data_IF_616883602347
#
_entry.id   IF_616883602347
#
_cell.length_a   1.000
_cell.length_b   1.000
_cell.length_c   1.000
_cell.angle_alpha   90.00
_cell.angle_beta   90.00
_cell.angle_gamma   90.00
#
_symmetry.space_group_name_H-M   'P 1'
#
loop_
_entity.id
_entity.type
_entity.pdbx_description
1 polymer ?
#
# COMPACT_ATOMS: atom_id res chain seq x y z
N UNK A 1 9.89 -28.32 10.40
CA UNK A 1 9.23 -26.86 10.99
C UNK A 1 9.39 -25.66 10.11
N UNK A 2 7.81 -25.22 10.24
CA UNK A 2 7.68 -24.12 9.53
C UNK A 2 8.69 -22.57 9.27
N UNK A 3 9.11 -22.49 8.49
CA UNK A 3 10.23 -21.66 7.81
C UNK A 3 9.92 -20.11 8.66
N UNK A 4 8.15 -19.66 8.67
CA UNK A 4 8.28 -18.73 9.34
C UNK A 4 8.33 -18.73 10.94
N UNK A 5 9.09 -19.36 11.79
CA UNK A 5 9.97 -19.09 12.93
C UNK A 5 11.68 -18.76 12.86
N UNK A 6 12.16 -19.17 11.50
CA UNK A 6 13.57 -18.59 11.40
C UNK A 6 13.48 -16.88 10.62
N UNK A 7 12.71 -16.66 10.19
CA UNK A 7 12.79 -14.85 9.59
C UNK A 7 11.70 -14.02 10.71
N UNK A 8 12.54 -12.72 11.16
CA UNK A 8 11.76 -11.47 11.68
C UNK A 8 10.55 -11.17 11.27
N UNK A 9 8.96 -11.86 10.98
CA UNK A 9 8.22 -11.52 10.27
C UNK A 9 8.18 -9.58 11.00
N UNK A 10 7.93 -8.72 10.02
CA UNK A 10 7.33 -7.61 10.44
C UNK A 10 6.01 -7.25 11.27
N UNK A 11 5.26 -7.18 12.34
CA UNK A 11 3.70 -6.83 11.86
C UNK A 11 3.23 -6.03 10.91
N UNK A 12 2.00 -6.12 10.58
CA UNK A 12 1.61 -5.09 9.85
C UNK A 12 1.30 -3.64 9.87
N UNK A 13 1.57 -3.06 8.69
CA UNK A 13 1.83 -1.62 8.84
C UNK A 13 0.52 -0.99 9.04
N UNK A 14 -0.58 -1.36 9.57
CA UNK A 14 -1.82 -0.93 9.17
C UNK A 14 -2.77 -1.19 10.39
N UNK A 15 -3.44 -0.74 11.41
CA UNK A 15 -4.57 -1.34 12.14
C UNK A 15 -5.29 -2.10 12.06
N UNK A 16 -5.92 -2.06 11.03
CA UNK A 16 -7.30 -3.28 10.25
C UNK A 16 -6.56 -4.28 9.81
N UNK A 17 -5.29 -3.87 9.46
CA UNK A 17 -5.21 -5.20 9.08
C UNK A 17 -4.03 -6.41 10.14
N UNK A 18 -3.45 -5.78 11.53
CA UNK A 18 -3.36 -6.46 12.08
C UNK A 18 -4.50 -7.39 13.06
N UNK A 19 -5.83 -6.16 12.83
CA UNK A 19 -7.06 -6.93 13.33
C UNK A 19 -7.61 -7.85 12.69
N UNK A 20 -7.06 -8.28 11.64
CA UNK A 20 -7.50 -9.36 10.60
C UNK A 20 -6.78 -10.14 10.45
N UNK A 21 -5.83 -10.22 10.66
CA UNK A 21 -4.57 -11.39 11.35
C UNK A 21 -5.34 -11.99 12.63
N UNK A 22 -5.45 -11.21 13.31
CA UNK A 22 -5.49 -12.09 14.55
C UNK A 22 -7.40 -12.67 14.35
N UNK A 23 -8.08 -12.02 13.95
CA UNK A 23 -9.52 -12.66 13.60
C UNK A 23 -9.30 -14.28 13.27
N UNK A 24 -8.65 -13.84 11.63
CA UNK A 24 -8.39 -15.40 11.12
C UNK A 24 -7.47 -16.25 11.75
N UNK A 25 -6.54 -16.01 12.18
CA UNK A 25 -5.74 -16.50 13.37
C UNK A 25 -6.71 -17.13 14.20
N UNK A 26 -7.48 -16.45 15.09
CA UNK A 26 -7.94 -17.28 15.93
C UNK A 26 -9.27 -18.01 15.62
N UNK A 27 -9.76 -17.16 14.36
CA UNK A 27 -11.10 -18.53 13.70
C UNK A 27 -10.19 -19.71 13.41
N UNK A 28 -8.91 -19.65 12.73
CA UNK A 28 -8.54 -20.86 12.33
C UNK A 28 -8.01 -21.76 13.85
N UNK A 29 -7.42 -20.99 15.23
CA UNK A 29 -6.98 -22.03 15.99
C UNK A 29 -8.38 -22.76 16.93
N UNK A 30 -9.14 -21.66 16.65
CA UNK A 30 -10.60 -22.21 17.55
C UNK A 30 -11.91 -23.08 16.60
N UNK A 31 -11.86 -22.87 15.42
CA UNK A 31 -12.36 -23.90 14.32
C UNK A 31 -14.23 -23.35 14.54
N UNK A 32 -14.22 -21.53 15.10
CA UNK A 32 -15.26 -21.17 15.32
C UNK A 32 -15.88 -20.30 13.91
N UNK A 33 -16.61 -20.99 13.46
CA UNK A 33 -17.35 -20.13 12.05
C UNK A 33 -18.13 -18.77 12.02
N UNK A 34 -18.60 -18.80 13.81
CA UNK A 34 -19.10 -17.72 14.53
C UNK A 34 -18.34 -16.41 15.07
N UNK A 35 -17.17 -16.49 14.42
CA UNK A 35 -16.27 -15.20 14.98
C UNK A 35 -16.63 -14.32 14.27
N UNK A 36 -17.22 -12.96 14.88
CA UNK A 36 -17.75 -11.78 14.70
C UNK A 36 -16.86 -10.66 14.96
N UNK A 37 -16.01 -9.91 13.98
CA UNK A 37 -15.29 -9.01 13.84
C UNK A 37 -15.95 -7.68 14.47
N UNK A 38 -16.04 -7.00 15.55
CA UNK A 38 -16.62 -6.08 16.13
C UNK A 38 -16.07 -4.74 14.86
N UNK A 39 -16.68 -4.14 14.64
CA UNK A 39 -15.67 -3.01 13.68
C UNK A 39 -16.26 -2.27 11.85
N UNK A 40 -16.97 -1.49 12.31
CA UNK A 40 -17.44 -0.38 11.67
C UNK A 40 -16.66 1.07 12.76
N UNK A 41 -16.08 1.46 12.32
CA UNK A 41 -15.63 2.76 13.24
C UNK A 41 -16.94 3.47 13.45
N UNK A 42 -16.78 4.16 14.74
CA UNK A 42 -17.82 4.62 15.32
C UNK A 42 -19.03 4.19 16.38
N UNK A 43 -18.94 3.05 16.49
CA UNK A 43 -19.43 2.31 17.72
C UNK A 43 -18.92 2.17 19.10
N UNK A 44 -19.49 2.33 20.74
CA UNK A 44 -18.70 2.14 21.73
C UNK A 44 -18.89 0.68 21.67
N UNK A 45 -17.82 0.11 21.60
CA UNK A 45 -17.13 -1.49 21.84
C UNK A 45 -16.46 -1.91 23.06
N UNK A 46 -16.83 -1.40 24.22
CA UNK A 46 -16.24 -1.71 25.48
C UNK A 46 -14.41 -2.60 25.40
N UNK A 47 -13.92 -1.97 24.87
CA UNK A 47 -12.73 -2.64 24.96
C UNK A 47 -12.66 -3.74 23.74
N UNK A 48 -13.08 -3.95 23.12
CA UNK A 48 -13.37 -5.60 22.45
C UNK A 48 -13.50 -5.50 20.92
N UNK A 49 -12.25 -5.43 20.31
CA UNK A 49 -12.28 -5.78 18.93
C UNK A 49 -12.98 -7.05 18.15
N UNK A 50 -12.58 -8.10 18.96
CA UNK A 50 -13.21 -9.30 18.50
C UNK A 50 -13.97 -10.01 19.33
N UNK A 51 -15.03 -10.93 18.96
CA UNK A 51 -15.58 -11.95 20.09
C UNK A 51 -16.12 -13.14 19.51
N UNK A 52 -15.37 -14.00 20.32
CA UNK A 52 -15.79 -15.90 19.52
C UNK A 52 -15.54 -16.51 20.86
N UNK A 53 -16.33 -17.87 20.09
CA UNK A 53 -16.17 -18.78 21.15
C UNK A 53 -15.21 -19.66 20.97
N UNK A 54 -14.25 -20.70 21.84
CA UNK A 54 -13.20 -21.41 22.53
C UNK A 54 -14.05 -22.89 22.61
N UNK A 55 -14.51 -23.57 21.89
CA UNK A 55 -15.36 -24.72 22.46
C UNK A 55 -16.13 -24.28 23.23
N UNK A 56 -16.73 -24.56 24.80
CA UNK A 56 -17.67 -24.06 25.47
C UNK A 56 -17.52 -23.25 25.61
N UNK A 57 -16.64 -22.14 25.83
CA UNK A 57 -16.27 -21.34 26.41
C UNK A 57 -17.16 -20.01 25.14
N UNK A 58 -18.00 -18.97 25.86
CA UNK A 58 -18.68 -18.14 24.93
C UNK A 58 -19.18 -17.13 26.12
N UNK A 59 -18.77 -15.52 26.08
CA UNK A 59 -18.12 -14.98 25.35
C UNK A 59 -16.75 -14.74 25.18
N UNK A 60 -16.07 -14.65 24.85
CA UNK A 60 -14.31 -14.65 24.67
C UNK A 60 -13.91 -13.36 24.13
N UNK A 61 -13.57 -12.16 24.27
CA UNK A 61 -13.25 -10.85 23.98
C UNK A 61 -11.96 -10.87 23.35
N UNK A 62 -11.37 -10.71 22.50
CA UNK A 62 -9.94 -10.08 21.91
C UNK A 62 -9.92 -8.76 21.53
N UNK A 63 -9.13 -7.86 21.88
CA UNK A 63 -8.62 -6.65 21.74
C UNK A 63 -7.09 -6.78 21.09
N UNK A 64 -6.86 -6.26 19.94
CA UNK A 64 -5.83 -5.66 19.26
C UNK A 64 -5.29 -4.62 19.96
N UNK A 65 -3.60 -4.34 19.61
CA UNK A 65 -3.05 -2.98 19.66
C UNK A 65 -2.05 -3.22 18.86
N UNK A 66 -2.00 -2.47 17.85
CA UNK A 66 -0.88 -2.63 17.26
C UNK A 66 0.01 -1.38 18.06
N UNK A 67 1.49 -1.73 18.14
CA UNK A 67 1.80 -0.35 18.24
C UNK A 67 3.32 -0.29 16.99
N UNK A 68 4.10 0.67 17.07
CA UNK A 68 5.19 1.30 16.12
C UNK A 68 6.13 0.87 16.26
N UNK A 69 7.03 0.21 15.59
CA UNK A 69 8.24 -0.05 15.45
C UNK A 69 9.27 1.75 15.60
N UNK A 70 8.52 2.87 15.01
CA UNK A 70 8.76 3.66 15.11
C UNK A 70 8.59 5.33 15.41
N UNK A 71 8.50 6.00 16.38
CA UNK A 71 9.20 5.27 17.52
C UNK A 71 9.01 4.27 18.23
N UNK A 72 9.73 3.47 18.79
CA UNK A 72 9.29 2.37 19.70
C UNK A 72 8.28 2.16 20.62
N UNK A 73 6.93 2.13 20.69
CA UNK A 73 5.96 2.69 21.49
C UNK A 73 5.45 1.12 22.07
N UNK A 74 6.32 1.05 23.36
CA UNK A 74 6.17 0.02 24.69
C UNK A 74 4.42 -0.18 25.18
N UNK A 75 4.24 -1.61 25.07
CA UNK A 75 2.79 -1.69 26.26
C UNK A 75 3.17 -1.52 27.09
N UNK A 76 2.20 -1.29 28.01
CA UNK A 76 2.91 0.02 29.56
C UNK A 76 0.80 -0.93 30.41
N UNK A 77 1.72 -1.19 31.73
CA UNK A 77 0.69 -1.65 32.90
C UNK A 77 -0.41 -0.92 32.86
N UNK A 78 -0.56 0.33 32.33
CA UNK A 78 -1.68 1.41 32.79
C UNK A 78 -2.89 0.89 31.38
N UNK A 79 -1.73 1.16 30.23
CA UNK A 79 -2.73 0.63 29.10
C UNK A 79 -3.56 -1.13 29.54
N UNK A 80 -2.75 -1.94 29.65
CA UNK A 80 -3.49 -3.04 29.89
C UNK A 80 -4.78 -3.26 30.98
N UNK A 81 -4.21 -2.12 32.08
CA UNK A 81 -5.28 -2.66 33.56
C UNK A 81 -6.65 -1.80 32.43
N UNK A 82 -6.07 -0.58 31.71
CA UNK A 82 -7.33 0.26 30.83
C UNK A 82 -8.15 -0.59 30.04
N UNK A 83 -7.71 -1.71 28.92
CA UNK A 83 -8.13 -2.39 28.11
C UNK A 83 -8.95 -3.56 29.09
N UNK A 84 -8.73 -3.62 30.33
CA UNK A 84 -9.49 -4.53 30.86
C UNK A 84 -10.50 -4.10 31.74
N UNK A 85 -10.63 -2.68 32.24
CA UNK A 85 -11.36 -2.08 32.82
C UNK A 85 -12.50 -2.18 31.54
N UNK A 86 -12.53 -1.49 30.23
CA UNK A 86 -13.36 -0.98 29.26
C UNK A 86 -13.85 -2.39 29.10
N UNK A 87 -13.13 -3.73 29.09
CA UNK A 87 -14.05 -4.79 28.51
C UNK A 87 -14.82 -5.78 29.73
N UNK A 88 -14.95 -4.83 31.37
CA UNK A 88 -15.60 -5.53 32.17
C UNK A 88 -17.15 -4.69 31.97
N UNK A 89 -16.72 -3.86 30.79
CA UNK A 89 -18.73 -3.06 30.87
C UNK A 89 -19.10 -4.25 29.46
N UNK A 90 -18.49 -5.07 28.83
CA UNK A 90 -19.06 -5.74 28.19
C UNK A 90 -20.17 -6.86 28.62
N UNK A 91 -21.31 -6.93 27.77
CA UNK A 91 -22.27 -7.64 27.83
C UNK A 91 -22.74 -9.06 26.73
N UNK A 92 -23.14 -9.55 26.60
CA UNK A 92 -22.99 -10.67 28.32
C UNK A 92 -21.50 -10.43 28.81
N UNK A 93 -21.16 -10.47 29.99
CA UNK A 93 -19.92 -10.93 30.91
C UNK A 93 -19.01 -11.78 30.21
N UNK A 94 -17.74 -11.40 29.48
CA UNK A 94 -16.66 -12.60 28.92
C UNK A 94 -16.34 -13.35 30.14
N UNK A 95 -15.98 -14.37 29.51
CA UNK A 95 -15.25 -15.54 30.44
C UNK A 95 -13.80 -15.84 29.93
N UNK A 96 -13.35 -15.03 29.16
CA UNK A 96 -11.86 -14.78 28.74
C UNK A 96 -11.75 -13.33 28.17
N UNK A 97 -10.50 -13.00 28.23
CA UNK A 97 -9.93 -12.04 27.38
C UNK A 97 -8.74 -11.83 26.94
N UNK A 98 -8.38 -11.60 25.70
CA UNK A 98 -7.18 -11.75 24.89
C UNK A 98 -6.89 -10.22 24.59
N UNK A 99 -5.18 -9.99 25.05
CA UNK A 99 -4.90 -8.72 24.14
C UNK A 99 -3.28 -9.03 23.66
N UNK A 100 -3.73 -8.66 22.06
CA UNK A 100 -3.09 -9.22 21.00
C UNK A 100 -2.31 -7.96 20.52
N UNK A 101 -0.76 -8.06 20.90
CA UNK A 101 -0.29 -6.57 20.78
C UNK A 101 0.58 -6.92 19.38
N UNK A 102 1.25 -6.15 18.72
CA UNK A 102 3.32 -6.14 18.26
C UNK A 102 3.92 -6.08 18.82
N UNK A 103 3.95 -5.52 20.03
CA UNK A 103 4.92 -5.34 20.85
C UNK A 103 5.70 -6.46 20.63
N UNK A 104 7.03 -6.26 21.53
CA UNK A 104 8.09 -7.51 22.05
C UNK A 104 7.48 -7.78 23.51
N UNK A 105 7.67 -9.27 23.88
CA UNK A 105 7.48 -9.42 24.94
C UNK A 105 8.26 -8.66 26.12
N UNK A 106 7.52 -8.78 27.15
CA UNK A 106 8.23 -7.86 28.27
C UNK A 106 8.15 -8.73 30.12
N UNK A 107 8.70 -8.92 30.32
CA UNK A 107 8.56 -9.97 31.29
C UNK A 107 7.69 -9.34 33.03
N UNK A 108 7.73 -7.75 33.05
CA UNK A 108 6.97 -7.67 34.09
C UNK A 108 5.66 -7.33 33.60
N UNK A 109 5.16 -7.15 32.43
CA UNK A 109 3.63 -7.17 31.62
C UNK A 109 3.29 -8.54 31.88
N UNK A 110 4.11 -9.73 31.53
CA UNK A 110 3.77 -10.82 31.48
C UNK A 110 3.43 -11.27 33.69
N UNK A 111 4.52 -10.83 34.01
CA UNK A 111 4.24 -10.69 35.74
C UNK A 111 2.68 -10.26 36.61
N UNK A 112 2.70 -8.75 35.84
CA UNK A 112 1.22 -7.82 36.30
C UNK A 112 0.10 -8.98 36.13
N UNK A 113 0.29 -9.13 34.58
CA UNK A 113 -1.18 -9.85 33.76
C UNK A 113 -1.33 -11.41 35.13
N UNK A 114 -0.30 -12.28 35.24
CA UNK A 114 -0.38 -13.97 35.67
C UNK A 114 -0.92 -13.48 37.49
N UNK A 115 -0.51 -12.06 38.44
CA UNK A 115 -1.10 -11.63 39.58
C UNK A 115 -2.69 -11.46 39.29
N UNK A 116 -2.62 -10.39 38.34
CA UNK A 116 -3.75 -9.54 38.05
C UNK A 116 -5.02 -11.13 38.03
N UNK A 117 -4.63 -12.17 37.02
CA UNK A 117 -5.32 -13.41 36.98
C UNK A 117 -5.78 -13.80 38.35
N UNK A 118 -5.02 -14.05 39.40
CA UNK A 118 -5.07 -14.61 40.68
C UNK A 118 -5.92 -14.32 41.59
N UNK A 119 -6.02 -12.70 41.36
CA UNK A 119 -7.09 -11.58 42.31
C UNK A 119 -8.43 -11.92 41.37
N UNK A 120 -8.81 -11.84 40.19
CA UNK A 120 -9.73 -11.88 39.52
C UNK A 120 -9.99 -13.36 39.66
N UNK A 121 -9.67 -14.12 39.58
CA UNK A 121 -10.25 -15.80 39.28
C UNK A 121 -10.91 -15.95 41.11
N UNK A 122 -10.53 -15.42 42.59
CA UNK A 122 -11.24 -14.99 43.52
C UNK A 122 -12.29 -14.50 43.58
N UNK A 123 -12.47 -13.13 42.25
CA UNK A 123 -13.59 -12.78 42.79
C UNK A 123 -14.68 -12.74 41.56
N UNK A 124 -14.63 -14.01 40.59
CA UNK A 124 -15.01 -14.59 39.52
C UNK A 124 -15.25 -13.81 38.18
N UNK A 125 -14.35 -13.35 37.87
CA UNK A 125 -14.02 -12.42 36.72
C UNK A 125 -12.98 -13.31 35.49
N UNK A 126 -13.20 -12.42 34.53
CA UNK A 126 -12.91 -13.10 33.42
C UNK A 126 -11.36 -13.58 33.46
N UNK A 127 -10.85 -14.23 32.80
CA UNK A 127 -9.57 -14.49 32.47
C UNK A 127 -8.70 -13.57 31.40
N UNK A 128 -7.59 -13.04 31.95
CA UNK A 128 -6.77 -12.18 30.51
C UNK A 128 -5.24 -13.47 30.29
N UNK A 129 -5.14 -13.08 28.91
CA UNK A 129 -4.03 -13.47 28.37
C UNK A 129 -3.57 -12.32 27.34
N UNK A 130 -2.59 -11.81 27.55
CA UNK A 130 -1.23 -11.16 26.42
C UNK A 130 -0.60 -11.96 25.76
N UNK A 131 -0.85 -11.79 24.44
CA UNK A 131 -0.30 -12.43 23.00
C UNK A 131 1.02 -11.51 22.62
N UNK A 132 2.09 -11.75 22.83
CA UNK A 132 3.11 -10.58 22.02
C UNK A 132 3.19 -10.85 21.32
N UNK A 133 4.09 -10.04 19.78
CA UNK A 133 3.69 -10.32 18.46
C UNK A 133 5.23 -11.50 17.69
N UNK A 134 6.13 -12.14 18.52
CA UNK A 134 7.42 -13.43 18.64
C UNK A 134 5.64 -14.55 18.87
N UNK A 135 4.92 -14.55 19.76
CA UNK A 135 4.32 -15.65 20.07
C UNK A 135 2.71 -15.54 18.49
N UNK A 136 2.02 -14.60 18.83
CA UNK A 136 1.34 -14.49 17.53
C UNK A 136 1.85 -15.00 15.73
N UNK A 137 2.80 -14.10 15.45
CA UNK A 137 3.92 -15.07 14.23
C UNK A 137 3.71 -17.20 14.50
N UNK A 138 4.69 -17.37 15.80
CA UNK A 138 4.31 -18.82 16.07
C UNK A 138 3.35 -19.50 15.90
N UNK A 139 2.22 -18.67 16.20
CA UNK A 139 1.06 -19.01 15.94
C UNK A 139 -0.10 -19.51 14.63
N UNK A 140 0.45 -18.10 13.98
CA UNK A 140 0.36 -18.03 12.44
C UNK A 140 0.32 -19.25 11.87
N UNK A 141 1.92 -19.81 12.18
CA UNK A 141 3.16 -20.43 11.28
C UNK A 141 2.39 -21.54 11.64
N UNK A 142 1.42 -22.05 11.83
CA UNK A 142 0.48 -23.38 12.54
C UNK A 142 -0.66 -23.30 11.45
N UNK A 143 -0.81 -22.28 10.73
CA UNK A 143 -2.11 -22.55 9.94
C UNK A 143 -1.63 -21.93 8.73
N UNK A 144 -1.58 -23.17 7.74
CA UNK A 144 -1.25 -22.29 6.58
C UNK A 144 -1.94 -21.39 5.82
N UNK A 145 -3.15 -21.99 5.80
CA UNK A 145 -4.14 -20.62 5.10
C UNK A 145 -4.09 -19.43 5.61
N UNK A 146 -3.97 -18.99 7.00
CA UNK A 146 -3.72 -17.77 7.68
C UNK A 146 -2.22 -17.13 7.06
N UNK A 147 -1.27 -18.29 7.45
CA UNK A 147 -0.45 -17.84 6.95
C UNK A 147 0.36 -17.29 5.36
N UNK A 148 -0.27 -18.36 4.38
CA UNK A 148 -0.60 -18.17 3.22
C UNK A 148 -1.55 -16.35 2.93
N UNK A 149 -2.60 -16.34 3.47
CA UNK A 149 -3.43 -15.12 3.68
C UNK A 149 -2.98 -13.48 4.17
N UNK A 150 -1.98 -14.12 5.08
CA UNK A 150 -1.30 -12.84 5.84
C UNK A 150 0.17 -12.86 5.66
N UNK A 151 0.66 -13.58 5.23
CA UNK A 151 2.61 -13.49 4.94
C UNK A 151 2.15 -13.85 3.24
N UNK A 152 1.18 -14.11 2.53
CA UNK A 152 1.72 -14.61 1.06
C UNK A 152 2.93 -14.72 0.23
N UNK A 153 3.18 -16.07 0.67
CA UNK A 153 4.03 -16.92 -0.80
C UNK A 153 3.96 -16.42 -2.04
N UNK A 154 3.75 -15.54 -2.32
CA UNK A 154 3.94 -15.04 -4.51
C UNK A 154 5.15 -14.32 -4.48
N UNK A 155 6.14 -14.44 -4.50
CA UNK A 155 7.21 -14.33 -5.52
C UNK A 155 7.49 -15.54 -6.67
N UNK A 156 7.92 -15.39 -7.80
CA UNK A 156 8.28 -16.99 -8.42
C UNK A 156 9.01 -17.84 -7.48
N UNK A 157 9.44 -18.81 -7.28
CA UNK A 157 10.12 -19.41 -6.60
C UNK A 157 9.99 -19.38 -5.16
N UNK A 158 9.02 -20.09 -4.31
CA UNK A 158 8.75 -20.63 -3.04
C UNK A 158 9.61 -19.23 -2.39
N UNK A 159 9.43 -18.42 -2.41
CA UNK A 159 9.88 -17.06 -1.46
C UNK A 159 9.08 -15.94 -0.93
N UNK A 160 9.02 -15.45 0.26
CA UNK A 160 7.94 -14.58 1.09
C UNK A 160 7.92 -12.78 0.12
N UNK A 161 7.05 -12.74 0.39
CA UNK A 161 6.97 -11.56 0.15
C UNK A 161 5.53 -10.90 1.10
N UNK A 162 6.25 -9.92 2.01
CA UNK A 162 5.58 -9.40 3.02
C UNK A 162 4.52 -8.01 2.55
N UNK A 163 3.68 -7.89 2.73
CA UNK A 163 3.25 -6.20 2.69
C UNK A 163 3.48 -5.54 3.07
N UNK A 164 4.29 -4.72 2.71
CA UNK A 164 4.68 -3.33 2.86
C UNK A 164 4.35 -2.43 3.07
N UNK A 165 3.18 -1.84 2.31
CA UNK A 165 2.52 -1.02 2.22
C UNK A 165 1.07 -1.32 1.94
N UNK A 166 0.33 -0.38 2.30
CA UNK A 166 -1.21 0.05 1.98
C UNK A 166 -1.91 1.05 2.07
N UNK A 167 -1.99 1.71 0.26
CA UNK A 167 -2.23 2.94 0.66
C UNK A 167 -3.45 3.24 -0.10
N UNK A 168 -4.77 3.87 0.25
CA UNK A 168 -6.31 5.00 0.11
C UNK A 168 -6.19 5.48 -0.93
N UNK A 169 -7.08 5.24 -1.77
CA UNK A 169 -7.13 6.49 -2.72
C UNK A 169 -8.92 7.10 -2.48
N UNK A 170 -9.65 7.92 -3.12
CA UNK A 170 -10.77 8.12 -3.02
C UNK A 170 -10.98 9.44 -4.15
N UNK A 171 -11.77 9.46 -4.78
CA UNK A 171 -11.82 10.25 -6.15
C UNK A 171 -10.32 9.90 -6.73
N UNK A 172 -10.16 8.98 -6.94
CA UNK A 172 -8.77 9.07 -7.44
C UNK A 172 -7.45 9.97 -7.31
N UNK A 173 -7.62 10.13 -5.89
CA UNK A 173 -6.73 10.82 -4.87
C UNK A 173 -5.89 10.19 -3.61
N UNK A 174 -4.72 10.21 -3.49
CA UNK A 174 -4.08 9.70 -2.70
C UNK A 174 -5.00 10.21 -1.28
N UNK A 175 -5.38 9.88 0.11
CA UNK A 175 -5.60 10.30 1.22
C UNK A 175 -4.32 10.16 1.77
N UNK A 176 -3.30 9.56 2.16
CA UNK A 176 -2.18 10.51 3.04
C UNK A 176 -1.49 11.50 2.04
N UNK A 177 -1.21 12.46 2.72
CA UNK A 177 -0.63 13.70 2.27
C UNK A 177 0.60 14.42 3.18
N UNK A 178 0.88 15.68 2.48
CA UNK A 178 2.41 16.46 3.38
C UNK A 178 3.76 14.71 3.82
N UNK A 179 3.68 15.37 5.38
CA UNK A 179 4.45 14.87 6.00
C UNK A 179 4.39 12.70 6.16
N UNK A 180 2.73 12.69 6.26
CA UNK A 180 2.58 11.09 6.18
C UNK A 180 2.57 10.74 4.71
N UNK A 181 2.89 11.31 3.99
CA UNK A 181 3.16 10.52 2.55
C UNK A 181 4.66 10.61 2.33
N UNK A 182 5.18 11.51 2.45
CA UNK A 182 7.11 11.67 2.80
C UNK A 182 7.20 10.41 3.36
N UNK A 183 6.77 10.18 4.80
CA UNK A 183 7.73 8.84 5.42
C UNK A 183 6.72 7.91 4.75
N UNK A 184 5.63 7.47 4.50
CA UNK A 184 5.72 6.87 4.04
C UNK A 184 6.12 6.02 2.66
N UNK A 185 6.40 7.01 1.58
CA UNK A 185 7.09 6.96 0.55
C UNK A 185 8.96 5.93 0.40
N UNK A 186 9.09 7.06 1.63
CA UNK A 186 10.89 6.83 2.29
C UNK A 186 10.57 5.66 2.54
N UNK A 187 9.67 5.46 4.00
CA UNK A 187 9.74 3.70 4.55
C UNK A 187 9.73 2.49 3.66
N UNK A 188 9.04 2.50 2.80
CA UNK A 188 9.30 1.99 1.45
C UNK A 188 10.29 1.81 0.63
N UNK A 189 10.70 2.66 0.37
CA UNK A 189 12.45 2.28 0.13
C UNK A 189 13.23 1.58 0.57
N UNK A 190 13.42 1.46 2.21
CA UNK A 190 13.86 1.08 3.24
C UNK A 190 13.28 -0.42 3.06
N UNK A 191 12.27 -0.49 3.26
CA UNK A 191 11.38 -1.58 3.75
C UNK A 191 11.48 -2.56 1.85
N UNK A 192 11.78 -1.98 0.97
CA UNK A 192 12.22 -3.03 -0.39
C UNK A 192 13.58 -3.30 -0.54
N UNK A 193 14.61 -2.63 0.01
CA UNK A 193 15.81 -2.64 0.14
C UNK A 193 15.98 -3.89 0.86
N UNK A 194 15.43 -3.83 2.42
CA UNK A 194 15.14 -5.22 2.97
C UNK A 194 14.30 -6.63 2.86
N UNK A 195 13.32 -6.22 2.26
CA UNK A 195 12.08 -6.93 1.57
C UNK A 195 12.33 -6.62 -0.02
N UNK A 196 13.06 -6.97 -0.82
CA UNK A 196 12.82 -6.88 -2.35
C UNK A 196 11.92 -7.68 -3.29
N UNK A 197 10.96 -8.75 -2.55
CA UNK A 197 10.08 -9.18 -2.60
C UNK A 197 8.77 -8.65 -2.56
N UNK A 198 8.86 -7.55 -1.62
CA UNK A 198 7.79 -7.10 -0.46
C UNK A 198 6.40 -6.20 -1.79
N UNK A 199 5.44 -6.86 -1.10
CA UNK A 199 4.18 -5.85 -2.03
C UNK A 199 3.51 -4.57 -1.08
N UNK A 200 3.53 -3.83 -2.14
CA UNK A 200 2.48 -2.59 -1.41
C UNK A 200 1.29 -2.28 -2.56
N UNK A 201 0.26 -2.54 -1.57
CA UNK A 201 -1.18 -2.15 -2.21
C UNK A 201 -1.89 -0.41 -2.22
N UNK A 202 -2.30 0.04 -3.44
CA UNK A 202 -2.91 0.92 -3.44
C UNK A 202 -4.47 0.20 -3.86
N UNK A 203 -5.38 0.72 -2.94
CA UNK A 203 -7.19 0.77 -2.88
C UNK A 203 -7.64 1.94 -3.40
N UNK A 204 -9.19 2.07 -3.76
CA UNK A 204 -10.23 2.63 -3.83
C UNK A 204 -10.95 2.44 -3.27
N UNK A 205 -11.32 3.35 -2.08
CA UNK A 205 -12.98 3.49 -1.19
C UNK A 205 -13.92 3.25 -2.34
N UNK A 206 -13.48 3.76 -3.51
CA UNK A 206 -15.01 2.94 -4.30
C UNK A 206 -15.04 1.46 -4.83
N UNK A 207 -13.97 0.97 -4.83
CA UNK A 207 -14.04 -0.55 -4.76
C UNK A 207 -14.40 -1.33 -3.84
N UNK A 208 -14.11 -0.62 -2.37
CA UNK A 208 -14.38 -1.22 -1.28
C UNK A 208 -16.05 -1.46 -1.24
N UNK A 209 -16.57 0.01 -1.51
CA UNK A 209 -17.78 0.03 -1.57
C UNK A 209 -18.57 -0.50 -2.70
N UNK A 210 -18.04 -0.79 -4.13
CA UNK A 210 -18.53 -1.75 -5.09
C UNK A 210 -18.49 -3.19 -4.65
N UNK A 211 -17.48 -4.03 -4.05
CA UNK A 211 -17.45 -5.19 -3.41
C UNK A 211 -18.43 -5.15 -2.16
N UNK A 212 -18.62 -4.29 -1.25
CA UNK A 212 -19.83 -4.36 -0.45
C UNK A 212 -20.51 -4.67 -0.93
N UNK A 213 -21.10 -3.93 -2.15
CA UNK A 213 -22.48 -3.59 -2.58
C UNK A 213 -22.76 -4.87 -3.34
N UNK A 214 -22.04 -5.48 -4.05
CA UNK A 214 -22.00 -6.75 -4.34
C UNK A 214 -22.26 -7.82 -3.44
N UNK A 215 -21.49 -8.19 -2.46
CA UNK A 215 -21.94 -9.22 -1.36
C UNK A 215 -23.72 -8.95 -0.68
N UNK A 216 -23.39 -7.99 -0.75
CA UNK A 216 -25.19 -7.76 -0.33
C UNK A 216 -26.11 -8.28 -1.35
N UNK A 217 -26.07 -7.83 -2.61
CA UNK A 217 -26.52 -8.55 -3.97
C UNK A 217 -26.65 -10.38 -3.83
N UNK A 218 -25.78 -10.67 -2.99
CA UNK A 218 -25.23 -12.15 -3.62
C UNK A 218 -25.97 -12.83 -1.91
N UNK A 219 -26.25 -12.22 -1.28
CA UNK A 219 -27.27 -12.42 0.19
C UNK A 219 -28.91 -12.76 -0.13
N UNK A 220 -29.01 -12.19 -1.17
CA UNK A 220 -30.91 -12.10 -1.67
C UNK A 220 -31.04 -13.03 -2.76
N UNK A 221 -32.26 -14.58 -1.91
CA UNK A 221 -32.41 -15.11 -2.12
C UNK A 221 -33.03 -15.32 -3.46
N UNK A 222 -33.60 -14.70 -4.20
CA UNK A 222 -34.16 -14.25 -5.17
C UNK A 222 -33.38 -12.62 -6.26
N UNK A 223 -32.70 -13.51 -7.40
CA UNK A 223 -32.32 -12.13 -8.76
C UNK A 223 -33.08 -11.72 -9.02
N UNK A 224 -33.83 -10.72 -8.96
CA UNK A 224 -34.44 -10.20 -10.26
C UNK A 224 -34.12 -9.69 -11.76
N UNK A 225 -34.35 -9.91 -12.48
CA UNK A 225 -33.59 -9.28 -13.98
C UNK A 225 -32.55 -8.19 -13.66
N UNK A 226 -33.17 -7.21 -12.96
CA UNK A 226 -32.52 -5.70 -12.49
C UNK A 226 -31.52 -6.03 -11.73
N UNK A 227 -31.67 -6.78 -10.51
CA UNK A 227 -30.78 -7.44 -9.93
C UNK A 227 -29.71 -8.24 -10.24
N UNK A 228 -29.71 -8.85 -11.26
CA UNK A 228 -28.68 -9.52 -12.32
C UNK A 228 -27.60 -8.57 -13.06
N UNK A 229 -28.91 -7.34 -14.08
CA UNK A 229 -28.15 -6.52 -14.80
C UNK A 229 -27.10 -5.48 -13.75
N UNK A 230 -27.74 -5.18 -12.65
CA UNK A 230 -26.84 -4.28 -11.93
C UNK A 230 -25.79 -5.01 -10.97
N UNK A 231 -26.30 -6.15 -10.68
CA UNK A 231 -24.28 -7.02 -10.58
C UNK A 231 -23.58 -7.04 -11.40
N UNK A 232 -23.95 -7.39 -12.91
CA UNK A 232 -23.26 -7.48 -14.16
C UNK A 232 -22.66 -6.51 -14.42
N UNK A 233 -23.12 -4.95 -14.37
CA UNK A 233 -22.72 -3.82 -14.33
C UNK A 233 -21.17 -3.32 -13.64
N UNK A 234 -21.59 -3.50 -11.86
CA UNK A 234 -20.93 -3.70 -11.12
C UNK A 234 -19.91 -4.22 -10.97
N UNK A 235 -19.54 -5.75 -11.23
CA UNK A 235 -18.49 -6.59 -11.55
C UNK A 235 -17.48 -6.45 -12.91
N UNK A 236 -18.28 -5.38 -13.95
CA UNK A 236 -17.54 -4.56 -15.04
C UNK A 236 -16.59 -3.99 -14.57
N UNK A 237 -17.33 -2.66 -13.91
CA UNK A 237 -16.70 -2.07 -13.23
C UNK A 237 -15.49 -2.13 -12.23
N UNK A 238 -15.95 -2.82 -11.27
CA UNK A 238 -14.92 -2.85 -10.07
C UNK A 238 -13.61 -3.57 -11.13
N UNK A 239 -14.06 -4.47 -12.04
CA UNK A 239 -12.69 -5.69 -12.80
C UNK A 239 -11.89 -4.21 -13.55
N UNK A 240 -12.86 -3.32 -14.00
CA UNK A 240 -11.74 -1.91 -14.30
C UNK A 240 -10.47 -1.30 -13.27
N UNK A 241 -11.74 -1.01 -12.54
CA UNK A 241 -10.40 -0.27 -11.21
C UNK A 241 -9.80 -0.73 -10.66
N UNK A 242 -9.99 -2.83 -10.47
CA UNK A 242 -9.14 -3.33 -9.68
C UNK A 242 -8.06 -3.88 -11.05
N UNK A 243 -8.15 -3.47 -12.08
CA UNK A 243 -6.58 -3.84 -13.02
C UNK A 243 -6.09 -2.58 -13.59
N UNK A 244 -6.56 -1.25 -12.65
CA UNK A 244 -5.80 -0.12 -11.99
C UNK A 244 -5.01 -0.22 -11.19
N UNK A 245 -5.58 -0.48 -10.13
CA UNK A 245 -4.69 -1.13 -8.86
C UNK A 245 -3.44 -1.83 -8.96
N UNK A 246 -4.04 -2.96 -9.82
CA UNK A 246 -2.98 -4.21 -10.48
C UNK A 246 -1.73 -3.32 -10.94
N UNK A 247 -2.34 -2.62 -11.83
CA UNK A 247 -0.96 -1.71 -12.34
C UNK A 247 -0.13 -0.94 -12.14
N UNK A 248 -0.74 -0.15 -10.68
CA UNK A 248 -0.07 0.35 -9.88
C UNK A 248 0.92 -0.39 -9.25
N UNK A 249 0.67 -1.62 -8.45
CA UNK A 249 1.61 -2.62 -8.09
C UNK A 249 2.69 -3.16 -8.84
N UNK A 250 2.27 -3.32 -9.91
CA UNK A 250 3.73 -3.33 -11.31
C UNK A 250 4.68 -2.64 -11.40
N UNK A 251 3.71 -1.37 -11.16
CA UNK A 251 4.36 0.33 -11.53
C UNK A 251 5.76 0.40 -10.16
N UNK A 252 4.87 0.34 -8.89
CA UNK A 252 5.92 0.63 -7.65
C UNK A 252 6.96 -0.22 -7.87
N UNK A 253 6.98 -1.61 -8.36
CA UNK A 253 8.00 -2.60 -7.70
C UNK A 253 8.53 -2.82 -9.41
N UNK A 254 8.43 -2.33 -10.48
CA UNK A 254 9.45 -1.55 -11.38
C UNK A 254 10.30 -0.71 -10.87
N UNK A 255 9.23 0.61 -10.11
CA UNK A 255 10.30 1.72 -9.98
C UNK A 255 11.46 1.16 -8.86
N UNK A 256 11.46 0.38 -7.83
CA UNK A 256 11.47 0.35 -6.74
C UNK A 256 12.89 -0.82 -6.79
N UNK A 257 12.39 -2.12 -7.78
CA UNK A 257 13.34 -3.43 -7.97
C UNK A 257 14.64 -2.99 -9.51
N UNK A 258 14.09 -1.79 -10.06
CA UNK A 258 14.93 -1.84 -10.81
C UNK A 258 16.11 -0.81 -10.64
N UNK A 259 17.46 -1.32 -10.92
CA UNK A 259 18.44 -0.15 -10.25
C UNK A 259 18.16 1.46 -11.22
N UNK A 260 18.32 1.31 -12.31
CA UNK A 260 18.37 2.65 -13.01
C UNK A 260 17.08 3.47 -12.04
N UNK A 261 15.84 3.17 -12.16
CA UNK A 261 14.71 3.71 -11.66
C UNK A 261 14.65 3.92 -10.22
N UNK A 262 15.38 2.60 -9.28
CA UNK A 262 15.44 2.89 -7.97
C UNK A 262 16.24 4.14 -7.61
N UNK A 263 16.80 4.79 -8.28
CA UNK A 263 18.10 6.03 -7.85
C UNK A 263 16.96 7.12 -8.18
N UNK A 264 16.48 7.46 -8.93
CA UNK A 264 14.72 8.46 -9.03
C UNK A 264 13.98 8.21 -7.82
N UNK A 265 13.73 7.20 -7.16
CA UNK A 265 13.07 7.18 -5.94
C UNK A 265 13.43 6.52 -4.52
N UNK A 266 14.67 6.78 -4.17
CA UNK A 266 15.38 6.86 -3.13
C UNK A 266 16.79 8.28 -3.18
N UNK A 267 17.07 8.32 -4.16
CA UNK A 267 18.87 8.65 -3.99
C UNK A 267 17.94 10.26 -4.02
N UNK A 268 17.13 10.86 -4.56
CA UNK A 268 16.90 12.72 -4.89
C UNK A 268 16.46 13.31 -3.56
N UNK A 269 16.98 12.76 -2.38
CA UNK A 269 16.50 13.17 -1.17
C UNK A 269 17.53 15.01 -0.49
N UNK A 270 18.42 14.96 -0.65
CA UNK A 270 19.36 15.71 -0.35
C UNK A 270 18.97 17.20 -1.48
N UNK A 271 18.36 17.73 -2.28
CA UNK A 271 18.49 18.43 -3.52
C UNK A 271 17.38 19.08 -3.99
N UNK A 272 16.01 18.82 -3.27
CA UNK A 272 14.61 19.03 -3.43
C UNK A 272 13.78 18.95 -4.32
N UNK A 273 13.97 17.58 -4.90
CA UNK A 273 13.27 17.29 -6.04
C UNK A 273 12.73 15.59 -5.75
N UNK A 274 11.31 15.43 -5.24
CA UNK A 274 10.93 14.66 -4.64
C UNK A 274 10.58 13.37 -5.30
N UNK A 275 10.64 12.31 -4.70
CA UNK A 275 10.41 11.24 -5.13
C UNK A 275 8.91 10.97 -5.10
N UNK A 276 8.71 11.26 -3.67
CA UNK A 276 7.15 11.68 -3.69
C UNK A 276 5.99 11.54 -4.10
N UNK A 277 6.61 12.99 -4.71
CA UNK A 277 5.26 13.41 -5.95
C UNK A 277 5.50 13.33 -7.15
N UNK A 278 6.63 12.56 -7.55
CA UNK A 278 6.83 12.02 -8.80
C UNK A 278 5.63 10.34 -8.88
N UNK A 279 5.74 9.51 -7.21
CA UNK A 279 4.91 8.57 -7.18
C UNK A 279 3.20 8.65 -6.78
N UNK A 280 3.48 10.18 -6.25
CA UNK A 280 1.90 10.28 -5.94
C UNK A 280 1.56 10.76 -7.55
N UNK A 281 2.18 11.20 -8.58
CA UNK A 281 1.89 11.75 -9.75
C UNK A 281 1.11 10.51 -10.44
N UNK A 282 1.99 9.51 -10.73
CA UNK A 282 1.95 8.09 -11.32
C UNK A 282 0.72 7.36 -10.08
N UNK A 283 0.22 7.40 -9.45
CA UNK A 283 -0.36 6.89 -9.14
C UNK A 283 -2.02 7.51 -9.37
N UNK A 284 -2.06 9.06 -9.05
CA UNK A 284 -3.10 9.95 -9.32
C UNK A 284 -3.59 9.67 -10.27
N UNK A 285 -2.65 9.81 -11.72
CA UNK A 285 -2.85 9.82 -13.37
C UNK A 285 -3.32 8.24 -13.63
N UNK A 286 -3.02 7.15 -12.99
CA UNK A 286 -3.41 5.71 -13.70
C UNK A 286 -4.91 5.87 -12.33
N UNK A 287 -5.23 6.09 -11.63
CA UNK A 287 -6.14 6.01 -11.48
C UNK A 287 -7.74 7.15 -11.97
N UNK A 288 -6.71 7.97 -12.13
CA UNK A 288 -7.32 9.02 -12.89
C UNK A 288 -7.72 9.05 -15.00
N UNK A 289 -7.33 7.74 -15.13
CA UNK A 289 -7.19 8.00 -16.76
C UNK A 289 -8.56 7.79 -17.41
N UNK A 290 -8.33 9.37 -18.29
CA UNK A 290 -9.78 9.86 -18.66
C UNK A 290 -9.76 10.50 -18.86
N UNK A 291 -9.58 11.60 -17.80
CA UNK A 291 -9.45 13.50 -17.48
C UNK A 291 -9.18 14.49 -17.64
N UNK A 292 -8.43 14.05 -18.44
CA UNK A 292 -7.14 15.44 -18.67
C UNK A 292 -8.27 16.37 -19.64
N UNK A 293 -9.32 16.10 -19.78
CA UNK A 293 -10.41 17.39 -20.44
C UNK A 293 -10.01 18.58 -20.72
N UNK A 294 -9.06 19.59 -19.75
CA UNK A 294 -9.39 20.51 -19.42
C UNK A 294 -7.60 21.06 -19.28
N UNK A 295 -6.87 20.28 -19.42
CA UNK A 295 -5.33 20.53 -19.76
C UNK A 295 -4.67 21.05 -20.78
N UNK A 296 -4.18 21.84 -21.85
CA UNK A 296 -3.62 21.72 -22.78
C UNK A 296 -2.38 21.01 -23.01
N UNK A 297 -2.02 20.70 -23.89
CA UNK A 297 -0.38 20.63 -24.39
C UNK A 297 0.21 21.44 -24.70
N UNK A 298 1.66 21.26 -23.33
CA UNK A 298 2.42 22.75 -23.19
C UNK A 298 3.86 22.30 -23.25
N UNK A 299 4.16 20.90 -23.89
CA UNK A 299 5.47 20.75 -24.20
C UNK A 299 5.25 19.12 -24.93
N UNK A 300 6.61 18.93 -25.66
CA UNK A 300 6.51 17.46 -26.01
C UNK A 300 7.66 16.87 -25.51
N UNK A 301 7.73 15.35 -25.36
CA UNK A 301 9.05 15.26 -24.67
C UNK A 301 9.70 14.14 -25.75
N UNK A 302 10.59 14.31 -26.17
CA UNK A 302 11.31 13.12 -27.18
C UNK A 302 12.30 11.77 -26.61
N UNK A 303 11.96 10.89 -26.83
CA UNK A 303 12.97 10.01 -26.08
C UNK A 303 14.39 9.62 -26.74
N UNK A 304 15.06 9.39 -26.02
CA UNK A 304 16.95 9.73 -26.23
C UNK A 304 17.48 8.83 -27.46
N UNK A 305 17.57 7.92 -27.89
CA UNK A 305 17.61 6.56 -28.85
C UNK A 305 16.94 5.79 -29.12
N UNK A 306 15.58 6.04 -29.67
CA UNK A 306 14.67 5.70 -30.10
C UNK A 306 14.74 4.84 -31.36
N UNK A 307 15.89 4.50 -31.87
CA UNK A 307 16.27 4.05 -33.34
C UNK A 307 16.90 2.92 -33.01
N UNK A 308 17.23 2.32 -31.47
CA UNK A 308 17.73 1.30 -30.58
C UNK A 308 16.54 0.41 -29.90
N UNK A 309 15.51 0.72 -30.34
CA UNK A 309 14.38 -0.21 -30.20
C UNK A 309 13.69 -0.79 -31.58
N UNK A 310 14.53 -1.44 -32.46
CA UNK A 310 14.29 -2.13 -33.49
C UNK A 310 13.32 -3.58 -32.95
N UNK A 311 12.47 -3.56 -34.24
CA UNK A 311 11.23 -4.31 -34.50
C UNK A 311 10.05 -4.69 -35.19
N UNK A 312 9.28 -5.12 -35.18
CA UNK A 312 8.29 -5.15 -36.14
C UNK A 312 6.89 -3.79 -35.71
N UNK A 313 6.83 -2.57 -35.91
CA UNK A 313 6.14 -1.99 -35.59
C UNK A 313 4.42 -2.38 -35.89
N UNK A 314 3.45 -1.88 -35.15
CA UNK A 314 2.15 -2.01 -35.01
C UNK A 314 1.55 -0.96 -35.21
N UNK A 315 0.09 -0.81 -35.05
CA UNK A 315 -0.68 0.79 -35.22
C UNK A 315 -0.47 1.12 -34.26
N UNK A 316 -0.92 0.90 -32.90
CA UNK A 316 -0.49 1.03 -31.44
C UNK A 316 1.13 1.17 -31.04
N UNK A 317 2.23 0.23 -31.91
CA UNK A 317 3.77 0.83 -31.55
C UNK A 317 3.79 2.78 -31.58
N UNK A 318 4.28 2.90 -29.80
CA UNK A 318 4.63 4.18 -29.61
C UNK A 318 5.88 4.50 -29.16
N UNK A 319 6.69 3.55 -29.10
CA UNK A 319 8.19 3.59 -28.54
C UNK A 319 8.72 4.91 -29.34
N UNK A 320 8.65 5.04 -30.52
CA UNK A 320 9.60 5.96 -31.30
C UNK A 320 8.47 7.64 -31.17
N UNK A 321 7.46 7.66 -30.69
CA UNK A 321 6.64 8.88 -31.27
C UNK A 321 7.18 10.05 -29.72
N UNK A 322 7.24 10.95 -29.58
CA UNK A 322 7.24 12.24 -28.66
C UNK A 322 5.89 11.48 -27.79
N UNK A 323 5.98 12.29 -26.55
CA UNK A 323 4.70 12.37 -25.46
C UNK A 323 4.26 13.44 -25.23
N UNK A 324 3.20 13.98 -25.68
CA UNK A 324 2.46 15.29 -25.27
C UNK A 324 2.13 15.17 -23.84
N UNK A 325 2.95 16.26 -23.11
CA UNK A 325 2.51 16.92 -21.87
C UNK A 325 1.54 17.89 -21.69
N UNK A 326 0.56 17.24 -20.90
CA UNK A 326 -0.33 17.91 -20.46
C UNK A 326 -0.63 19.42 -19.38
N UNK A 327 -0.11 20.30 -19.33
CA UNK A 327 -0.44 20.96 -18.29
C UNK A 327 -1.00 22.36 -17.60
N UNK A 328 -1.20 22.73 -16.53
CA UNK A 328 -1.57 23.93 -16.38
C UNK A 328 -0.61 25.79 -17.03
N UNK A 329 -1.40 26.35 -17.72
CA UNK A 329 -0.58 27.72 -18.44
C UNK A 329 0.86 28.03 -16.94
N UNK A 330 0.57 27.78 -16.32
CA UNK A 330 1.20 28.42 -15.26
C UNK A 330 2.66 27.64 -14.70
N UNK A 331 2.32 26.25 -14.78
CA UNK A 331 3.68 25.75 -15.24
C UNK A 331 4.71 25.74 -16.40
N UNK A 332 4.03 26.30 -17.49
CA UNK A 332 4.37 26.79 -19.18
C UNK A 332 5.59 28.17 -18.51
N UNK A 333 4.60 29.01 -17.79
CA UNK A 333 5.80 29.96 -17.33
C UNK A 333 6.61 29.99 -16.27
N UNK A 334 6.91 28.91 -15.89
CA UNK A 334 8.06 28.37 -14.97
C UNK A 334 8.99 28.15 -15.87
N UNK A 335 8.49 27.30 -17.26
CA UNK A 335 9.44 26.78 -17.71
C UNK A 335 10.35 27.76 -18.62
N UNK A 336 9.20 29.07 -19.18
CA UNK A 336 9.94 30.14 -19.74
C UNK A 336 10.86 30.99 -19.01
N UNK A 337 10.94 31.18 -17.72
CA UNK A 337 11.31 31.97 -16.33
C UNK A 337 12.58 31.24 -16.46
N UNK A 338 12.71 29.53 -16.31
CA UNK A 338 13.51 29.07 -16.34
C UNK A 338 14.94 28.82 -17.65
N UNK A 339 14.12 29.24 -18.72
CA UNK A 339 14.79 28.81 -20.03
C UNK A 339 15.84 30.14 -19.57
N UNK A 340 14.95 31.26 -19.27
CA UNK A 340 15.54 32.77 -19.74
C UNK A 340 16.67 33.08 -18.67
N UNK A 341 16.29 32.49 -17.35
CA UNK A 341 17.81 33.06 -16.34
C UNK A 341 18.55 31.70 -16.17
N UNK A 342 18.51 30.15 -17.30
CA UNK A 342 19.32 29.92 -17.29
C UNK A 342 20.68 29.83 -17.86
N UNK A 343 21.03 30.93 -18.90
CA UNK A 343 22.40 31.21 -18.99
C UNK A 343 23.12 32.25 -18.00
N UNK A 344 22.32 32.97 -17.22
CA UNK A 344 22.50 33.84 -15.64
C UNK A 344 23.23 32.95 -14.89
N UNK A 345 22.46 31.70 -14.65
CA UNK A 345 23.12 30.93 -13.79
C UNK A 345 24.09 29.79 -14.29
N UNK A 346 24.34 29.83 -15.19
CA UNK A 346 25.22 28.72 -16.06
C UNK A 346 25.94 29.57 -16.62
N UNK A 347 26.71 30.28 -16.53
CA UNK A 347 28.04 31.51 -16.43
C UNK A 347 27.89 31.22 -18.34
N UNK A 348 26.67 31.66 -19.24
CA UNK A 348 26.75 31.88 -20.39
C UNK A 348 25.81 30.55 -20.82
N UNK A 349 25.85 29.38 -21.03
CA UNK A 349 25.81 28.45 -21.32
C UNK A 349 24.25 28.36 -21.84
N UNK A 350 24.18 28.01 -22.59
CA UNK A 350 22.49 27.54 -23.60
C UNK A 350 22.04 26.06 -23.17
N UNK A 351 20.37 26.20 -22.38
CA UNK A 351 19.85 25.20 -21.96
C UNK A 351 19.96 24.00 -23.11
N UNK A 352 19.89 23.06 -22.53
CA UNK A 352 20.20 21.60 -23.41
C UNK A 352 18.77 21.32 -23.94
N UNK A 353 17.74 21.72 -22.95
CA UNK A 353 16.09 21.13 -23.29
C UNK A 353 16.12 19.72 -23.06
N UNK A 354 16.36 19.05 -22.08
CA UNK A 354 16.70 18.17 -21.10
C UNK A 354 15.74 18.10 -20.18
N UNK A 355 15.04 16.63 -19.97
CA UNK A 355 13.72 16.85 -18.61
C UNK A 355 14.60 17.20 -16.99
N UNK A 356 16.12 17.06 -16.83
CA UNK A 356 16.83 17.49 -15.73
C UNK A 356 16.66 19.16 -15.31
N UNK A 357 16.48 19.59 -16.72
CA UNK A 357 16.68 21.36 -16.53
C UNK A 357 15.08 21.73 -16.50
N UNK A 358 14.06 21.02 -16.71
CA UNK A 358 12.94 21.39 -16.25
C UNK A 358 12.85 21.58 -14.70
N UNK A 359 11.99 23.06 -14.15
CA UNK A 359 11.24 23.50 -13.62
C UNK A 359 10.95 22.05 -12.05
N UNK A 360 11.51 22.11 -11.25
CA UNK A 360 11.14 20.66 -10.23
C UNK A 360 9.89 20.02 -10.09
N UNK A 361 8.71 21.21 -10.02
CA UNK A 361 7.31 21.01 -10.17
C UNK A 361 6.75 20.31 -11.44
N UNK A 362 7.24 21.11 -12.64
CA UNK A 362 6.92 20.29 -14.40
C UNK A 362 7.28 18.94 -14.04
N UNK A 363 9.02 18.98 -13.57
CA UNK A 363 9.47 17.41 -13.91
C UNK A 363 8.78 16.27 -13.17
N UNK A 364 8.55 16.67 -11.35
CA UNK A 364 8.18 15.52 -10.99
C UNK A 364 6.58 15.57 -11.08
N UNK A 365 6.08 16.13 -11.33
CA UNK A 365 4.40 16.27 -11.23
C UNK A 365 3.37 16.03 -13.03
N UNK A 366 4.64 15.89 -13.71
CA UNK A 366 4.51 15.75 -15.45
C UNK A 366 5.16 14.94 -16.18
N UNK A 367 6.70 15.91 -16.33
CA UNK A 367 7.64 14.97 -17.30
C UNK A 367 7.53 13.81 -16.71
N UNK A 368 8.47 13.40 -16.29
CA UNK A 368 8.57 12.32 -15.15
C UNK A 368 7.68 10.95 -15.09
N UNK A 369 6.36 11.69 -15.13
CA UNK A 369 5.00 10.66 -15.12
C UNK A 369 4.78 10.04 -16.42
N UNK A 370 5.22 10.85 -16.93
CA UNK A 370 4.50 10.37 -18.86
C UNK A 370 5.42 9.48 -19.58
N UNK A 371 7.01 9.79 -19.14
CA UNK A 371 7.34 8.88 -19.67
C UNK A 371 7.58 7.70 -18.52
N UNK A 372 7.19 7.70 -17.41
CA UNK A 372 7.34 6.26 -16.86
C UNK A 372 6.26 5.52 -17.85
N UNK A 373 5.09 5.94 -18.04
CA UNK A 373 4.32 5.67 -18.16
C UNK A 373 4.09 5.25 -19.69
N UNK A 374 4.97 6.01 -20.82
CA UNK A 374 5.29 5.69 -21.76
C UNK A 374 6.44 4.47 -21.61
N UNK A 375 7.12 4.33 -20.88
CA UNK A 375 8.05 3.04 -20.52
C UNK A 375 7.38 1.67 -20.49
N UNK A 376 6.56 1.61 -19.35
CA UNK A 376 5.88 1.01 -19.30
C UNK A 376 4.74 0.28 -20.30
N UNK A 377 4.10 1.32 -21.00
CA UNK A 377 3.63 1.03 -22.51
C UNK A 377 4.30 0.14 -23.68
N UNK A 378 5.29 0.50 -23.93
CA UNK A 378 6.40 0.23 -24.79
C UNK A 378 6.30 -1.33 -24.14
N UNK A 379 6.98 -1.58 -23.00
CA UNK A 379 7.10 -2.79 -22.94
C UNK A 379 5.61 -3.98 -22.72
N UNK A 380 4.74 -3.52 -22.27
CA UNK A 380 3.23 -4.32 -22.41
C UNK A 380 3.11 -4.44 -23.67
N UNK A 381 3.09 -2.72 -24.49
CA UNK A 381 2.22 -3.29 -26.38
C UNK A 381 3.28 -3.47 -27.34
N UNK A 382 4.52 -3.33 -27.49
CA UNK A 382 5.46 -3.47 -28.02
C UNK A 382 6.47 -4.66 -27.76
N UNK A 383 5.96 -5.13 -26.41
CA UNK A 383 6.79 -6.21 -25.74
C UNK A 383 8.44 -6.41 -25.65
N UNK A 384 9.08 -4.97 -25.59
CA UNK A 384 10.13 -4.71 -25.16
C UNK A 384 10.63 -5.03 -23.91
N UNK A 385 11.82 -5.64 -23.80
CA UNK A 385 12.13 -6.17 -22.33
C UNK A 385 13.35 -4.57 -21.90
N UNK A 386 13.14 -4.77 -20.45
CA UNK A 386 13.81 -3.98 -19.68
C UNK A 386 15.13 -3.60 -20.52
N UNK A 387 15.73 -4.81 -20.62
CA UNK A 387 17.31 -4.30 -21.24
C UNK A 387 17.87 -3.68 -22.29
N UNK A 388 16.57 -4.05 -23.63
CA UNK A 388 16.50 -3.08 -24.83
C UNK A 388 16.22 -1.90 -24.27
N UNK A 389 15.22 -1.32 -23.22
CA UNK A 389 15.09 -0.07 -22.68
C UNK A 389 16.30 1.29 -22.15
N UNK A 390 16.77 -0.10 -21.39
CA UNK A 390 18.14 0.65 -21.21
C UNK A 390 18.87 0.61 -21.94
N UNK A 391 19.45 -0.11 -23.04
CA UNK A 391 20.10 0.12 -24.20
C UNK A 391 19.93 1.32 -24.69
N UNK A 392 18.51 1.44 -25.21
CA UNK A 392 17.78 2.79 -25.73
C UNK A 392 17.93 4.03 -25.12
N UNK A 393 18.69 4.23 -23.56
CA UNK A 393 18.46 5.56 -23.07
C UNK A 393 16.76 5.52 -22.01
N UNK A 394 16.07 4.84 -22.14
CA UNK A 394 14.31 4.99 -21.74
C UNK A 394 14.63 5.30 -20.21
N UNK A 395 15.37 4.74 -19.44
CA UNK A 395 15.46 4.51 -18.29
C UNK A 395 16.26 5.55 -17.54
N UNK A 396 17.06 6.26 -18.84
CA UNK A 396 17.44 7.80 -18.13
C UNK A 396 16.63 8.95 -18.91
N UNK A 397 15.60 8.78 -17.20
CA UNK A 397 14.41 9.82 -17.60
C UNK A 397 15.09 11.55 -17.74
N UNK A 398 16.23 11.89 -17.12
CA UNK A 398 16.40 12.99 -17.07
C UNK A 398 16.89 13.41 -18.49
N UNK A 399 17.46 12.46 -19.18
CA UNK A 399 17.89 12.92 -20.54
C UNK A 399 17.17 12.93 -21.60
N UNK A 400 16.06 12.90 -21.22
CA UNK A 400 15.11 12.80 -22.42
C UNK A 400 14.81 14.12 -22.74
N UNK A 401 14.84 14.72 -23.86
CA UNK A 401 14.31 16.27 -24.37
C UNK A 401 13.11 16.61 -24.40
N UNK A 402 12.73 18.24 -24.08
CA UNK A 402 11.29 18.64 -24.63
C UNK A 402 11.65 19.42 -25.30
N UNK A 403 10.51 20.03 -25.97
CA UNK A 403 9.90 21.12 -27.42
C UNK A 403 8.74 21.38 -26.61
N UNK A 404 8.80 22.85 -26.63
CA UNK A 404 7.55 23.84 -26.29
C UNK A 404 6.22 23.83 -27.69
#
# INVERSE_FOLDING_TARGET
MSDLVAYEYPPPRFWEQFEELCADLFEAMWGDPRLVRHGRAGQVQHGVDIVASRGSIYPVGLQCKKKSRWPVKKLTIKEIDHEIDEAENFTPALKEFYLLTTAIPDEALQAHVRMLNEARRKRGGFIVEVLFWPELVRRVARFEQVAKKHFPIRGGQDEFSPLLATWYANDGKLELTGNDWHFAVAELGEDLHDWPTGRVIVRQRETDAMEKELQELLRSSSMSIAARTKRMRLRRELRYKKSREQRIQTLIRMLYSNERLRFYMLDLDESGVDAREILRALIEDELHLGDHTHQTEKIRLSPPSPHLLEGPRTSSSVWADDIPVHMPSEELRKIWEAERDFPKKYNGNKIARVVSELPVTVRCAYAIPAIVRRIIRVMQEDQKSLSQMQLAGYLDLNLWKYTL
#
